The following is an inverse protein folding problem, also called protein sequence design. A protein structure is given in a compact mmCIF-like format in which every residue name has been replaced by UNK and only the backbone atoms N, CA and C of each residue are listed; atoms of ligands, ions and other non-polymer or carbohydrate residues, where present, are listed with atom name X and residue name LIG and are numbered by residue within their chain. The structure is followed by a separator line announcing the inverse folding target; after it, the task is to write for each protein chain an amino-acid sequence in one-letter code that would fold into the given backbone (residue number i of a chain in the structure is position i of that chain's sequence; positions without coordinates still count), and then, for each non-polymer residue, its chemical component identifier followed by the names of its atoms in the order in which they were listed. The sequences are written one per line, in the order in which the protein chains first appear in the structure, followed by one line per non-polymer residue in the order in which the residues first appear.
data_IF_411843158583
#
_entry.id   IF_411843158583
#
_cell.length_a   1.000
_cell.length_b   1.000
_cell.length_c   1.000
_cell.angle_alpha   90.00
_cell.angle_beta   90.00
_cell.angle_gamma   90.00
#
_symmetry.space_group_name_H-M   'P 1'
#
loop_
_entity.id
_entity.type
_entity.pdbx_description
1 polymer ?
#
# COMPACT_ATOMS: atom_id res chain seq x y z
N UNK A 1 -2.20 12.72 3.72
CA UNK A 1 -2.78 11.58 3.04
C UNK A 1 -3.12 11.65 1.78
N UNK A 2 -2.89 10.89 0.81
CA UNK A 2 -4.11 10.87 -0.46
C UNK A 2 -4.59 9.61 -1.18
N UNK A 3 -5.49 9.79 -1.57
CA UNK A 3 -5.95 8.30 -2.31
C UNK A 3 -6.04 8.28 -3.42
N UNK A 4 -5.37 7.45 -4.05
CA UNK A 4 -5.06 7.43 -5.73
C UNK A 4 -6.18 5.96 -6.22
N UNK A 5 -6.40 7.07 -6.82
CA UNK A 5 -7.59 6.13 -7.92
C UNK A 5 -7.45 6.44 -9.40
N UNK A 6 -6.59 6.99 -10.00
CA UNK A 6 -6.02 7.65 -11.24
C UNK A 6 -4.41 7.35 -11.06
N UNK A 7 -3.73 7.30 -12.21
CA UNK A 7 -2.14 6.97 -12.29
C UNK A 7 -1.53 8.33 -12.13
N UNK A 8 -0.60 8.15 -11.20
CA UNK A 8 0.69 9.35 -10.79
C UNK A 8 1.61 8.50 -11.43
N UNK A 9 2.83 9.43 -11.55
CA UNK A 9 4.34 9.00 -12.01
C UNK A 9 5.05 8.58 -10.97
N UNK A 10 6.10 8.29 -10.64
CA UNK A 10 7.33 7.72 -9.93
C UNK A 10 7.57 9.20 -9.83
N UNK A 11 7.73 10.34 -10.24
CA UNK A 11 8.53 11.78 -9.79
C UNK A 11 7.62 11.94 -9.10
N UNK A 12 6.09 12.42 -9.54
CA UNK A 12 5.04 12.60 -8.12
C UNK A 12 5.03 12.19 -6.72
N UNK A 13 5.34 10.75 -6.92
CA UNK A 13 5.69 9.67 -5.83
C UNK A 13 6.69 10.29 -5.12
N UNK A 14 7.98 10.51 -5.63
CA UNK A 14 9.53 10.77 -5.28
C UNK A 14 9.27 12.45 -4.28
N UNK A 15 8.15 12.78 -5.38
CA UNK A 15 7.93 14.40 -4.50
C UNK A 15 7.48 14.05 -2.36
N UNK A 16 7.08 13.12 -2.30
CA UNK A 16 6.69 12.74 -1.35
C UNK A 16 7.40 12.49 -0.36
N UNK A 17 8.33 12.24 -0.70
CA UNK A 17 9.56 11.39 0.53
C UNK A 17 10.13 12.33 1.41
N UNK A 18 10.33 13.71 1.24
CA UNK A 18 10.52 14.52 2.36
C UNK A 18 9.44 14.71 3.83
N UNK A 19 8.27 13.76 3.74
CA UNK A 19 7.55 14.13 4.20
C UNK A 19 8.01 13.45 5.55
N UNK A 20 7.89 11.94 5.63
CA UNK A 20 8.02 11.44 7.25
C UNK A 20 9.50 10.36 7.11
N UNK A 21 9.74 9.77 6.04
CA UNK A 21 10.42 8.18 6.56
C UNK A 21 11.64 8.65 5.70
N UNK A 22 12.02 10.04 4.44
CA UNK A 22 13.40 9.80 3.66
C UNK A 22 13.24 9.10 2.47
N UNK A 23 13.61 7.64 2.35
CA UNK A 23 13.46 6.68 1.18
C UNK A 23 11.89 6.13 1.37
N UNK A 24 11.05 6.35 1.94
CA UNK A 24 10.07 5.27 1.95
C UNK A 24 8.67 6.10 2.30
N UNK A 25 7.71 5.45 1.71
CA UNK A 25 6.11 5.60 1.63
C UNK A 25 5.33 4.64 2.11
N UNK A 26 4.77 4.63 3.20
CA UNK A 26 3.88 4.07 3.71
C UNK A 26 2.26 3.97 3.14
N UNK A 27 1.92 2.74 2.67
CA UNK A 27 0.55 2.98 1.30
C UNK A 27 -0.05 1.60 2.07
N UNK A 28 -1.17 1.73 2.08
CA UNK A 28 -2.65 0.64 1.73
C UNK A 28 -3.33 0.84 0.76
N UNK A 29 -3.38 -0.68 -0.07
CA UNK A 29 -3.96 -1.11 -1.04
C UNK A 29 -5.52 -1.60 -0.68
N UNK A 30 -6.17 -1.16 -1.38
CA UNK A 30 -7.31 -1.60 -1.44
C UNK A 30 -8.18 -2.61 -2.78
N UNK A 31 -7.68 -4.02 -2.90
CA UNK A 31 -7.56 -4.97 -4.15
C UNK A 31 -8.74 -4.96 -4.61
N UNK A 32 -9.77 -4.71 -3.68
CA UNK A 32 -11.19 -4.96 -4.38
C UNK A 32 -11.47 -3.75 -5.42
N UNK A 33 -11.47 -2.22 -4.72
CA UNK A 33 -11.77 -1.10 -5.69
C UNK A 33 -10.56 -0.80 -6.37
N UNK A 34 -9.22 -1.37 -6.65
CA UNK A 34 -8.25 -1.19 -7.06
C UNK A 34 -7.74 0.47 -6.94
N UNK A 35 -7.76 0.64 -5.64
CA UNK A 35 -7.36 2.17 -4.95
C UNK A 35 -6.51 1.97 -3.96
N UNK A 36 -5.17 3.02 -3.89
CA UNK A 36 -4.10 3.16 -2.64
C UNK A 36 -4.21 4.38 -2.20
N UNK A 37 -4.45 4.16 -0.81
CA UNK A 37 -3.82 5.47 0.33
C UNK A 37 -2.59 5.31 0.43
N UNK A 38 -1.86 6.53 0.52
CA UNK A 38 -0.31 6.67 0.97
C UNK A 38 -0.26 8.33 1.45
N UNK A 39 0.92 7.71 2.19
CA UNK A 39 1.63 9.22 2.85
C UNK A 39 0.96 9.37 4.17
N UNK A 40 1.22 8.99 4.82
CA UNK A 40 0.60 9.02 6.37
C UNK A 40 1.75 8.65 7.04
N UNK A 41 2.06 9.09 8.47
CA UNK A 41 2.89 8.38 9.31
C UNK A 41 2.70 6.95 9.66
N UNK A 42 1.43 6.29 10.17
CA UNK A 42 0.97 4.97 10.04
C UNK A 42 0.15 4.33 9.03
N UNK A 43 0.20 2.73 8.76
CA UNK A 43 -0.43 2.30 8.11
C UNK A 43 -2.13 2.46 8.46
N UNK A 44 -1.78 2.44 10.22
CA UNK A 44 -3.35 2.13 10.37
C UNK A 44 -4.20 3.20 10.50
N UNK A 45 -3.85 4.66 10.25
CA UNK A 45 -3.86 6.05 9.82
C UNK A 45 -4.68 5.87 8.51
N UNK A 46 -4.37 5.13 7.37
CA UNK A 46 -4.50 4.94 5.90
C UNK A 46 -6.05 4.22 5.50
N UNK A 47 -5.68 3.04 6.94
CA UNK A 47 -6.62 1.81 6.89
C UNK A 47 -7.95 2.50 7.35
N UNK A 48 -7.94 3.30 8.44
CA UNK A 48 -8.81 4.21 8.88
C UNK A 48 -9.58 4.84 8.09
N UNK A 49 -9.18 5.94 7.18
CA UNK A 49 -9.47 6.37 5.86
C UNK A 49 -10.07 5.94 5.10
N UNK A 50 -9.65 5.04 4.56
CA UNK A 50 -10.07 3.46 3.77
C UNK A 50 -11.67 3.18 3.75
N UNK A 51 -11.31 2.84 5.57
CA UNK A 51 -12.54 1.80 6.14
C UNK A 51 -14.00 3.48 5.81
N UNK A 52 -13.33 4.18 6.54
CA UNK A 52 -14.19 5.47 6.62
C UNK A 52 -14.71 5.85 5.01
N UNK A 53 -14.25 5.34 3.83
CA UNK A 53 -14.80 5.81 2.86
C UNK A 53 -15.14 4.36 1.89
N UNK A 54 -15.85 3.45 2.96
CA UNK A 54 -16.54 2.31 2.50
C UNK A 54 -15.92 1.03 1.78
N UNK A 55 -14.31 0.86 2.15
CA UNK A 55 -13.43 -0.40 1.47
C UNK A 55 -13.68 -0.98 3.24
N UNK A 56 -13.60 -2.31 2.80
CA UNK A 56 -13.35 -3.14 3.59
C UNK A 56 -12.41 -3.96 4.43
N UNK A 57 -12.34 -4.28 5.53
CA UNK A 57 -10.74 -4.38 6.00
C UNK A 57 -9.71 -5.89 5.24
N UNK A 58 -10.72 -6.79 5.00
CA UNK A 58 -10.77 -8.11 4.58
C UNK A 58 -9.56 -7.47 2.84
N UNK A 59 -9.64 -6.15 2.43
CA UNK A 59 -9.75 -5.68 0.77
C UNK A 59 -8.23 -4.96 1.30
N UNK A 60 -7.24 -4.67 2.46
CA UNK A 60 -6.88 -3.43 2.60
C UNK A 60 -5.84 -4.45 3.02
N UNK A 61 -4.47 -3.98 2.02
CA UNK A 61 -2.90 -4.67 2.67
C UNK A 61 -2.10 -3.49 2.81
N UNK A 62 -1.01 -3.47 3.52
CA UNK A 62 0.30 -2.31 3.95
C UNK A 62 0.96 -2.58 3.21
N UNK A 63 1.57 -2.28 2.71
CA UNK A 63 3.27 -2.11 2.15
C UNK A 63 3.52 -0.75 2.40
N UNK A 64 4.47 -0.96 2.02
CA UNK A 64 6.05 0.30 1.87
C UNK A 64 6.38 0.16 0.21
N UNK A 65 6.25 1.39 -0.53
CA UNK A 65 6.96 1.91 -1.68
C UNK A 65 8.02 2.59 -0.98
N UNK A 66 9.15 2.80 -1.93
CA UNK A 66 10.34 2.59 -1.96
C UNK A 66 10.90 3.31 -3.23
N UNK A 67 10.17 4.51 -4.08
CA UNK A 67 10.21 5.41 -5.05
C UNK A 67 11.64 5.29 -5.57
N UNK A 68 12.68 5.26 -5.67
CA UNK A 68 14.01 5.37 -5.71
C UNK A 68 14.20 4.15 -6.46
N UNK A 69 13.94 3.17 -6.49
CA UNK A 69 14.14 1.92 -6.28
C UNK A 69 13.02 1.03 -7.44
N UNK A 70 13.36 -0.08 -7.84
CA UNK A 70 13.08 -0.63 -8.77
C UNK A 70 12.93 -2.21 -8.98
N UNK A 71 11.82 -2.67 -9.52
CA UNK A 71 11.66 -3.95 -9.70
C UNK A 71 10.72 -4.39 -8.19
N UNK A 72 11.51 -5.79 -7.61
CA UNK A 72 10.75 -6.13 -6.41
C UNK A 72 11.46 -4.90 -5.47
N UNK A 73 12.48 -4.28 -5.23
CA UNK A 73 12.81 -3.58 -3.95
C UNK A 73 12.31 -2.25 -4.27
N UNK A 74 10.93 -2.01 -5.06
CA UNK A 74 9.99 -1.11 -5.09
C UNK A 74 8.74 -1.41 -3.71
N UNK A 75 8.44 -2.24 -4.13
CA UNK A 75 7.26 -3.00 -2.85
C UNK A 75 8.25 -3.41 -1.83
N UNK A 76 7.64 -3.08 -0.50
CA UNK A 76 8.07 -4.23 0.71
C UNK A 76 6.67 -4.34 1.16
N UNK A 77 6.26 -6.03 1.15
CA UNK A 77 4.97 -6.17 2.38
C UNK A 77 5.92 -6.38 3.53
N UNK A 78 5.36 -5.56 4.60
CA UNK A 78 6.10 -5.29 5.66
C UNK A 78 4.84 -3.98 6.26
N UNK A 79 3.92 -4.76 7.20
CA UNK A 79 2.40 -3.95 7.86
C UNK A 79 2.05 -4.61 9.11
N UNK A 80 2.11 -4.42 10.31
CA UNK A 80 1.20 -4.24 11.49
C UNK A 80 0.21 -4.81 10.78
N UNK A 81 -0.97 -3.88 10.55
CA UNK A 81 -2.24 -3.89 9.60
C UNK A 81 -2.38 -5.38 8.62
N UNK A 82 -1.60 -6.40 8.26
CA UNK A 82 -1.16 -7.20 7.43
C UNK A 82 -1.05 -9.06 8.53
N UNK A 83 -1.00 -8.68 9.58
CA UNK A 83 -1.90 -9.44 10.60
C UNK A 83 -2.91 -9.82 10.91
N UNK A 84 -3.44 -11.48 10.32
CA UNK A 84 -4.83 -11.22 10.47
C UNK A 84 -4.93 -12.70 10.32
N UNK A 85 -4.58 -13.60 11.39
CA UNK A 85 -5.23 -14.89 11.61
C UNK A 85 -6.10 -15.74 11.27
N UNK A 86 -7.39 -14.75 11.13
CA UNK A 86 -8.37 -15.61 10.54
C UNK A 86 -8.52 -15.55 9.54
N UNK A 87 -7.80 -14.43 8.73
CA UNK A 87 -7.65 -14.26 6.95
C UNK A 87 -6.82 -15.43 6.74
N UNK A 88 -6.06 -15.97 7.45
CA UNK A 88 -4.41 -16.98 7.09
C UNK A 88 -3.39 -16.52 7.00
N UNK A 89 -3.44 -15.02 7.36
CA UNK A 89 -2.39 -14.04 7.18
C UNK A 89 -1.46 -14.06 8.58
N UNK A 90 -0.38 -14.55 8.84
CA UNK A 90 -0.11 -14.80 10.18
C UNK A 90 1.41 -13.89 10.33
N UNK A 91 1.79 -12.99 9.79
CA UNK A 91 2.92 -12.49 9.34
C UNK A 91 2.50 -11.10 8.99
N UNK A 92 3.28 -10.23 9.43
CA UNK A 92 3.68 -8.72 8.79
C UNK A 92 3.50 -8.87 7.31
N UNK A 93 4.29 -9.98 6.27
CA UNK A 93 4.07 -9.72 5.22
C UNK A 93 2.88 -10.16 4.56
N UNK A 94 2.45 -10.52 2.99
CA UNK A 94 1.30 -10.83 2.92
C UNK A 94 1.80 -12.49 1.64
N UNK A 95 1.18 -13.35 2.50
CA UNK A 95 1.79 -14.71 2.40
C UNK A 95 1.00 -14.84 1.47
N UNK A 96 -0.15 -15.06 1.04
CA UNK A 96 -0.89 -15.73 -0.47
C UNK A 96 -0.25 -15.24 -1.63
N UNK A 97 0.17 -15.60 -2.61
CA UNK A 97 0.46 -15.40 -3.84
C UNK A 97 0.00 -14.63 -4.55
N UNK A 98 -1.46 -15.00 -4.59
CA UNK A 98 -2.22 -14.65 -5.39
C UNK A 98 -2.52 -12.99 -4.94
N UNK A 99 -2.74 -12.37 -3.69
CA UNK A 99 -3.20 -11.45 -3.26
C UNK A 99 -1.72 -10.71 -3.30
N UNK A 100 -0.89 -10.72 -3.18
CA UNK A 100 0.84 -10.15 -3.92
C UNK A 100 0.66 -9.73 -4.90
N UNK A 101 0.20 -11.01 -6.23
CA UNK A 101 0.41 -11.02 -7.38
C UNK A 101 -1.32 -9.44 -7.68
N UNK A 102 -2.04 -9.53 -6.84
CA UNK A 102 -3.12 -8.28 -6.79
C UNK A 102 -2.74 -7.36 -6.66
N UNK A 103 -1.87 -7.06 -5.44
CA UNK A 103 -1.49 -5.76 -4.89
C UNK A 103 -0.29 -5.09 -5.89
N UNK A 104 0.74 -6.25 -6.50
CA UNK A 104 2.02 -5.69 -7.46
C UNK A 104 0.99 -5.08 -8.69
N UNK A 105 -0.34 -5.73 -9.38
CA UNK A 105 -0.91 -4.94 -10.50
C UNK A 105 -1.23 -3.94 -10.17
N UNK A 106 -2.04 -3.91 -9.33
CA UNK A 106 -2.70 -2.44 -8.65
C UNK A 106 -1.63 -1.24 -8.65
N UNK A 107 -0.62 -1.65 -8.15
CA UNK A 107 0.53 -0.78 -7.67
C UNK A 107 1.02 -0.43 -9.15
N UNK A 108 1.16 -0.97 -10.28
CA UNK A 108 1.61 -0.74 -11.01
C UNK A 108 0.83 -0.12 -11.85
N UNK A 109 -0.04 -0.26 -12.11
CA UNK A 109 -1.56 0.26 -13.15
C UNK A 109 -1.61 1.73 -12.67
N UNK A 110 -1.47 2.14 -11.37
CA UNK A 110 -1.47 3.72 -10.35
C UNK A 110 -0.04 4.20 -10.10
N UNK A 111 0.92 3.67 -10.60
CA UNK A 111 2.12 4.51 -10.07
C UNK A 111 3.01 4.06 -11.54
N UNK A 112 3.34 4.82 -12.21
CA UNK A 112 3.88 5.00 -13.72
C UNK A 112 4.69 5.79 -13.81
#
# INVERSE_FOLDING_TARGET
MQIISQSISHNDLKKMLPGYFGDMIKAVVDIRKSIIGIDAELHADIEKELLTQGSLQADLWGINLYPEMEGEDFIEFDSLINIRPYQGNRSRDVQNPDTRAHIIATVNRLIQ
#
